data_IF_386048176404
#
_entry.id   IF_386048176404
#
_cell.length_a   1.000
_cell.length_b   1.000
_cell.length_c   1.000
_cell.angle_alpha   90.00
_cell.angle_beta   90.00
_cell.angle_gamma   90.00
#
_symmetry.space_group_name_H-M   'P 1'
#
loop_
_entity.id
_entity.type
_entity.pdbx_description
1 polymer ?
#
# COMPACT_ATOMS: atom_id res chain seq x y z
N UNK A 1 19.40 10.35 16.73
CA UNK A 1 18.99 9.30 17.22
C UNK A 1 18.60 9.82 18.74
N UNK A 2 18.19 11.03 18.87
CA UNK A 2 17.78 11.37 20.41
C UNK A 2 17.30 12.82 20.21
N UNK A 3 16.67 12.59 19.49
CA UNK A 3 15.01 13.72 19.55
C UNK A 3 13.90 13.20 18.89
N UNK A 4 13.68 12.60 19.79
CA UNK A 4 11.88 12.13 18.90
C UNK A 4 10.62 13.11 18.93
N UNK A 5 10.55 13.06 17.85
CA UNK A 5 9.77 13.80 16.93
C UNK A 5 8.29 12.83 16.59
N UNK A 6 6.99 13.43 16.75
CA UNK A 6 5.86 12.49 16.13
C UNK A 6 5.71 12.58 14.65
N UNK A 7 5.21 11.73 13.89
CA UNK A 7 5.64 10.66 12.74
C UNK A 7 5.42 12.02 11.72
N UNK A 8 4.32 12.71 11.90
CA UNK A 8 3.41 14.01 10.96
C UNK A 8 4.63 14.72 11.07
N UNK A 9 5.15 15.62 12.01
CA UNK A 9 6.24 16.47 11.98
C UNK A 9 7.93 15.96 11.04
N UNK A 10 7.64 14.55 11.36
CA UNK A 10 9.21 13.36 10.57
C UNK A 10 9.04 13.42 9.32
N UNK A 11 7.59 12.86 8.80
CA UNK A 11 7.85 12.76 7.33
C UNK A 11 7.66 14.72 6.82
N UNK A 12 7.09 15.17 7.29
CA UNK A 12 6.96 16.87 6.50
C UNK A 12 8.50 17.55 6.57
N UNK A 13 9.39 16.99 7.52
CA UNK A 13 10.83 17.25 7.23
C UNK A 13 11.78 16.50 6.90
N UNK A 14 11.61 15.66 6.32
CA UNK A 14 12.15 14.61 5.52
C UNK A 14 12.95 15.06 4.57
N UNK A 15 14.17 15.03 4.23
CA UNK A 15 15.10 15.33 2.96
C UNK A 15 15.91 14.38 2.60
N UNK A 16 16.68 14.20 1.55
CA UNK A 16 17.47 13.32 1.01
C UNK A 16 18.36 12.71 2.05
N UNK A 17 18.41 12.00 2.40
CA UNK A 17 19.37 10.40 2.61
C UNK A 17 19.12 10.19 4.27
N UNK A 18 17.93 10.94 4.99
CA UNK A 18 17.47 11.25 5.97
C UNK A 18 16.80 9.60 6.40
N UNK A 19 17.21 9.58 7.31
CA UNK A 19 16.25 8.08 7.96
C UNK A 19 15.24 8.60 9.37
N UNK A 20 13.64 8.40 9.39
CA UNK A 20 13.00 8.12 10.42
C UNK A 20 13.58 6.69 10.69
N UNK A 21 13.79 6.25 12.26
CA UNK A 21 13.89 5.31 12.91
C UNK A 21 12.03 5.42 13.79
N UNK A 22 11.42 4.11 13.36
CA UNK A 22 10.25 4.10 13.71
C UNK A 22 10.39 2.98 15.39
N UNK A 23 10.12 3.80 16.29
CA UNK A 23 10.72 2.42 17.56
C UNK A 23 9.19 1.20 17.67
N UNK A 24 9.67 0.44 18.30
CA UNK A 24 8.59 -0.38 18.39
C UNK A 24 7.25 0.00 19.56
N UNK A 25 6.35 -0.94 18.95
CA UNK A 25 5.33 -0.32 19.86
C UNK A 25 4.01 -0.02 18.61
N UNK A 26 2.81 0.12 19.23
CA UNK A 26 1.70 0.37 18.68
C UNK A 26 1.72 2.31 18.47
N UNK A 27 1.57 3.02 17.39
CA UNK A 27 0.95 3.97 17.46
C UNK A 27 -0.26 4.50 17.26
N UNK A 28 -1.17 4.86 17.84
CA UNK A 28 -2.42 5.26 17.79
C UNK A 28 -2.47 6.27 17.13
N UNK A 29 -3.05 6.39 15.89
CA UNK A 29 -2.80 7.61 15.00
C UNK A 29 -4.26 8.20 14.77
N UNK A 30 -4.71 9.38 14.71
CA UNK A 30 -6.22 9.98 14.45
C UNK A 30 -6.48 10.72 13.04
N UNK A 31 -4.98 10.75 12.29
CA UNK A 31 -4.84 11.59 11.06
C UNK A 31 -4.14 10.78 10.18
N UNK A 32 -4.40 10.64 8.80
CA UNK A 32 -3.59 10.05 8.04
C UNK A 32 -2.41 10.76 7.87
N UNK A 33 -1.66 9.67 7.75
CA UNK A 33 0.35 10.07 7.40
C UNK A 33 0.37 10.28 5.97
N UNK A 34 0.92 11.62 5.75
CA UNK A 34 0.92 12.00 4.22
C UNK A 34 2.69 12.68 3.80
N UNK A 35 3.08 11.64 3.19
CA UNK A 35 4.56 11.94 2.11
C UNK A 35 3.85 13.22 1.14
N UNK A 36 3.74 14.18 1.41
CA UNK A 36 3.81 15.75 0.22
C UNK A 36 4.38 15.37 -0.99
N UNK A 37 3.63 14.99 -2.36
CA UNK A 37 4.29 15.56 -3.27
C UNK A 37 5.40 16.30 -3.43
N UNK A 38 6.96 16.46 -4.03
CA UNK A 38 8.12 17.10 -3.84
C UNK A 38 8.76 16.84 -2.15
N UNK A 39 8.23 16.11 -1.19
CA UNK A 39 9.37 15.59 0.10
C UNK A 39 9.63 13.98 -0.62
N UNK A 40 10.73 14.38 -1.43
CA UNK A 40 11.55 12.95 -2.44
C UNK A 40 12.99 13.31 -1.55
N UNK A 41 13.28 12.16 -2.04
CA UNK A 41 14.92 11.70 -1.63
C UNK A 41 15.60 11.41 -3.18
N UNK A 42 16.42 10.75 -3.58
CA UNK A 42 16.76 11.09 -5.11
C UNK A 42 17.82 9.24 -5.35
N UNK A 43 17.86 8.91 -6.22
CA UNK A 43 17.92 7.75 -6.66
C UNK A 43 19.45 7.37 -5.71
N UNK A 44 20.37 8.41 -5.63
CA UNK A 44 21.38 7.75 -4.52
C UNK A 44 21.36 8.64 -3.08
N UNK A 45 19.80 9.34 -3.01
CA UNK A 45 20.10 9.56 -1.31
C UNK A 45 18.69 9.52 -1.18
N UNK A 46 18.02 8.32 -1.30
CA UNK A 46 16.78 7.45 -0.74
C UNK A 46 16.52 8.36 0.92
N UNK A 47 15.28 8.67 1.04
CA UNK A 47 14.13 8.59 2.24
C UNK A 47 13.60 7.58 2.82
N UNK A 48 14.01 7.14 4.41
CA UNK A 48 13.90 6.16 4.72
C UNK A 48 13.14 6.38 5.99
N UNK A 49 11.74 5.35 6.10
CA UNK A 49 10.97 5.34 6.99
C UNK A 49 11.18 3.39 7.64
N UNK A 50 11.78 3.86 8.70
CA UNK A 50 12.18 1.94 8.94
C UNK A 50 12.22 1.87 10.55
N UNK A 51 11.56 0.09 10.52
CA UNK A 51 11.53 0.19 12.21
C UNK A 51 13.04 0.24 12.76
N UNK A 52 13.21 0.71 14.03
CA UNK A 52 14.23 0.57 14.69
C UNK A 52 14.91 -1.14 14.63
N UNK A 53 15.59 -0.96 14.46
CA UNK A 53 16.61 -2.66 14.51
C UNK A 53 16.84 -3.02 16.15
N UNK A 54 17.23 -2.52 16.82
CA UNK A 54 16.87 -1.94 18.32
C UNK A 54 16.04 -2.68 19.19
N UNK A 55 14.57 -2.47 17.96
CA UNK A 55 13.25 -2.12 18.79
C UNK A 55 12.75 -3.74 19.42
N UNK A 56 12.34 -3.68 20.15
CA UNK A 56 11.92 -5.28 21.10
C UNK A 56 10.70 -5.88 20.24
N UNK A 57 9.84 -5.04 19.63
CA UNK A 57 8.71 -5.46 19.02
C UNK A 57 8.70 -4.55 17.36
N UNK A 58 7.79 -4.90 16.61
CA UNK A 58 7.19 -4.37 15.30
C UNK A 58 7.04 -2.83 15.31
N UNK A 59 6.97 -1.95 14.82
CA UNK A 59 5.86 -0.99 14.94
C UNK A 59 5.20 -0.91 14.16
N UNK A 60 3.58 -0.84 14.91
CA UNK A 60 2.41 -0.73 14.10
C UNK A 60 1.51 0.68 14.01
N UNK A 61 1.48 0.70 12.79
CA UNK A 61 0.62 2.04 12.81
C UNK A 61 -0.65 1.86 12.57
N UNK A 62 -1.48 2.52 13.59
CA UNK A 62 -2.93 1.98 13.94
C UNK A 62 -3.78 3.50 13.55
N UNK A 63 -4.26 3.47 12.63
CA UNK A 63 -5.82 4.56 12.38
C UNK A 63 -6.77 4.49 13.28
N UNK A 64 -6.74 3.28 14.23
CA UNK A 64 -8.24 3.18 15.02
C UNK A 64 -9.49 3.24 13.79
N UNK A 65 -9.71 2.82 12.93
CA UNK A 65 -11.03 3.13 12.02
C UNK A 65 -11.52 4.35 11.66
N UNK A 66 -10.58 5.72 12.26
CA UNK A 66 -10.38 7.29 11.83
C UNK A 66 -10.23 7.77 11.04
N UNK A 67 -9.72 7.35 9.82
CA UNK A 67 -8.82 7.91 8.63
C UNK A 67 -8.05 7.28 8.00
N UNK A 68 -7.96 7.12 6.57
CA UNK A 68 -7.05 6.63 5.85
C UNK A 68 -5.72 6.45 6.69
N UNK A 69 -4.94 5.59 5.99
CA UNK A 69 -3.74 5.54 6.67
C UNK A 69 -2.79 6.23 5.99
N UNK A 70 -2.05 5.73 5.19
CA UNK A 70 -0.41 6.50 4.82
C UNK A 70 -0.73 6.82 3.54
N UNK A 71 -0.56 7.48 2.77
CA UNK A 71 -0.35 8.36 1.92
C UNK A 71 1.36 8.91 1.63
N UNK A 72 1.43 7.71 0.16
CA UNK A 72 3.24 8.28 -0.16
C UNK A 72 2.86 8.87 -1.79
N UNK A 73 3.22 10.29 -1.69
CA UNK A 73 2.80 10.90 -2.98
C UNK A 73 4.54 11.68 -2.88
N UNK A 74 5.19 11.30 -2.26
CA UNK A 74 6.81 11.62 -2.47
C UNK A 74 7.29 10.65 -3.40
N UNK A 75 8.67 10.78 -3.90
CA UNK A 75 9.39 9.90 -4.90
C UNK A 75 10.76 9.12 -3.84
N UNK A 76 11.41 8.30 -4.56
CA UNK A 76 12.85 7.73 -3.52
C UNK A 76 12.48 7.68 -2.62
N UNK A 77 11.48 6.90 -1.66
CA UNK A 77 11.23 6.42 -0.25
C UNK A 77 11.57 5.36 -0.27
N UNK A 78 12.25 4.51 0.85
CA UNK A 78 12.22 3.62 1.76
C UNK A 78 11.56 3.02 2.42
N UNK A 79 10.25 2.07 2.84
CA UNK A 79 9.84 1.93 3.89
C UNK A 79 10.12 0.47 4.36
N UNK A 80 10.28 0.35 5.77
CA UNK A 80 10.69 -0.97 6.03
C UNK A 80 10.38 -1.51 7.27
N UNK A 81 9.57 -2.64 7.35
CA UNK A 81 9.62 -3.57 8.52
C UNK A 81 8.60 -3.23 9.78
N UNK A 82 7.36 -2.06 8.99
CA UNK A 82 6.50 -2.19 10.20
C UNK A 82 5.00 -2.50 9.63
N UNK A 83 3.80 -1.89 10.33
CA UNK A 83 2.78 -3.07 10.08
C UNK A 83 1.81 -1.65 9.88
N UNK A 84 0.92 -1.41 8.92
CA UNK A 84 -0.23 -0.69 8.71
C UNK A 84 -1.73 -1.01 8.90
N UNK A 85 -2.25 -0.35 10.15
CA UNK A 85 -4.01 -1.16 10.17
C UNK A 85 -5.01 0.00 10.35
N UNK A 86 -5.66 -0.48 10.28
CA UNK A 86 -7.23 -0.34 10.49
C UNK A 86 -7.58 1.00 10.32
N UNK A 87 -7.48 1.62 9.03
CA UNK A 87 -7.72 2.57 7.73
C UNK A 87 -9.29 2.57 8.26
N UNK A 88 -9.77 3.96 7.94
CA UNK A 88 -11.47 3.61 8.30
C UNK A 88 -12.36 3.04 7.07
N UNK A 89 -13.16 2.95 7.18
CA UNK A 89 -14.41 2.19 5.85
C UNK A 89 -14.03 3.10 4.74
N UNK A 90 -13.79 2.46 3.52
CA UNK A 90 -13.72 2.82 2.14
C UNK A 90 -12.09 3.94 2.03
N UNK A 91 -11.07 3.37 3.09
CA UNK A 91 -10.31 3.80 3.39
C UNK A 91 -9.09 2.83 3.10
N UNK A 92 -8.21 3.09 2.17
CA UNK A 92 -6.65 2.55 2.27
C UNK A 92 -5.48 2.25 3.17
N UNK A 93 -4.93 1.30 3.39
CA UNK A 93 -3.54 0.98 4.28
C UNK A 93 -2.99 1.92 4.01
N UNK A 94 -2.24 1.92 2.44
CA UNK A 94 -1.02 2.72 1.95
C UNK A 94 -1.89 2.88 0.71
N UNK A 95 -1.70 3.83 0.42
CA UNK A 95 -1.43 4.96 -0.81
C UNK A 95 -0.27 4.63 -2.08
N UNK A 96 0.49 4.30 -2.68
CA UNK A 96 1.23 4.95 -2.98
C UNK A 96 1.19 5.60 -4.32
N UNK A 97 1.84 7.13 -4.25
CA UNK A 97 1.22 7.52 -5.51
C UNK A 97 2.54 8.80 -5.89
N UNK A 98 3.40 8.12 -5.23
CA UNK A 98 4.84 8.92 -6.03
C UNK A 98 5.41 7.58 -6.68
N UNK A 99 6.57 8.10 -6.87
CA UNK A 99 7.36 7.19 -7.88
C UNK A 99 9.05 6.85 -7.50
N UNK A 100 9.38 5.73 -7.96
CA UNK A 100 10.99 5.19 -7.41
C UNK A 100 11.06 4.69 -5.59
N UNK A 101 9.68 4.06 -5.46
CA UNK A 101 9.57 4.31 -3.74
C UNK A 101 9.76 2.50 -3.90
N UNK A 102 10.26 1.78 -2.67
CA UNK A 102 10.40 0.88 -2.17
C UNK A 102 9.61 0.54 -0.69
N UNK A 103 8.94 -0.30 -0.58
CA UNK A 103 7.89 -1.17 0.19
C UNK A 103 8.68 -2.33 1.02
N UNK A 104 9.10 -2.43 2.05
CA UNK A 104 9.70 -3.79 2.04
C UNK A 104 9.24 -4.63 3.38
N UNK A 105 9.26 -5.63 3.38
CA UNK A 105 8.46 -6.07 4.86
C UNK A 105 7.97 -5.69 5.65
N UNK A 106 6.39 -4.78 4.51
CA UNK A 106 5.48 -4.11 5.45
C UNK A 106 4.26 -4.81 5.26
N UNK A 107 3.44 -5.13 6.12
CA UNK A 107 2.47 -5.23 6.41
C UNK A 107 0.74 -4.52 6.66
N UNK A 108 -0.41 -4.66 5.81
CA UNK A 108 -1.35 -4.00 5.67
C UNK A 108 -2.02 -5.00 5.99
N UNK A 109 -3.16 -5.08 6.99
CA UNK A 109 -4.06 -5.28 7.43
C UNK A 109 -5.87 -4.86 8.62
N UNK A 110 -6.71 -5.39 8.14
CA UNK A 110 -7.32 -5.17 9.04
C UNK A 110 -8.03 -3.56 8.22
N UNK A 111 -7.54 -3.37 7.54
CA UNK A 111 -8.26 -1.63 6.77
C UNK A 111 -9.19 -1.53 5.93
N UNK A 112 -10.22 -0.65 6.08
CA UNK A 112 -11.60 -0.68 5.26
C UNK A 112 -11.51 -0.55 3.91
N UNK A 113 -10.26 -0.84 3.18
CA UNK A 113 -10.25 -1.01 1.71
C UNK A 113 -9.09 -1.40 1.54
N UNK A 114 -8.47 -1.41 0.56
CA UNK A 114 -6.99 -2.09 -0.24
C UNK A 114 -6.02 -1.78 0.54
N UNK A 115 -5.59 -3.23 1.23
CA UNK A 115 -4.71 -2.53 2.06
C UNK A 115 -2.96 -2.50 1.67
N UNK A 116 -2.82 -2.11 -0.34
CA UNK A 116 -1.34 -1.38 -0.42
C UNK A 116 -2.02 -1.16 -1.55
N UNK A 117 -2.23 -0.21 -2.03
CA UNK A 117 -2.80 0.39 -3.32
C UNK A 117 -1.69 1.00 -4.04
N UNK A 118 -1.39 1.00 -5.25
CA UNK A 118 -0.74 2.16 -6.31
C UNK A 118 -1.68 2.49 -7.06
N UNK A 119 -1.72 4.68 -7.11
CA UNK A 119 -2.79 4.81 -7.78
C UNK A 119 -2.31 6.28 -7.96
N UNK A 120 -2.54 7.24 -8.49
CA UNK A 120 -2.43 8.62 -8.71
C UNK A 120 -2.82 9.56 -7.68
N UNK A 121 -2.21 10.40 -7.36
CA UNK A 121 -2.57 11.60 -6.11
C UNK A 121 -3.62 11.88 -6.01
N UNK A 122 -3.86 12.87 -6.81
CA UNK A 122 -4.70 13.87 -7.10
C UNK A 122 -5.24 13.40 -8.24
N UNK A 123 -7.14 13.45 -8.19
CA UNK A 123 -8.09 13.06 -9.54
C UNK A 123 -7.31 14.12 -10.70
N UNK A 124 -6.92 14.98 -10.30
CA UNK A 124 -6.41 15.99 -11.70
C UNK A 124 -5.28 15.28 -13.05
N UNK A 125 -4.23 14.67 -11.78
CA UNK A 125 -3.37 13.95 -12.29
C UNK A 125 -3.38 12.90 -13.90
N UNK A 126 -2.60 13.32 -14.92
CA UNK A 126 -2.79 13.11 -15.93
C UNK A 126 -1.48 11.56 -15.87
N UNK A 127 -1.28 11.15 -17.10
CA UNK A 127 -0.56 10.13 -17.19
C UNK A 127 1.56 10.29 -16.80
N UNK A 128 1.87 11.38 -17.10
CA UNK A 128 2.75 11.94 -16.80
C UNK A 128 3.27 12.12 -14.96
N UNK A 129 2.15 12.15 -14.46
CA UNK A 129 1.91 12.23 -12.99
C UNK A 129 1.66 10.86 -12.18
N UNK A 130 1.08 9.74 -12.85
CA UNK A 130 1.06 8.45 -12.26
C UNK A 130 2.42 7.92 -11.77
N UNK A 131 1.90 7.30 -10.92
CA UNK A 131 3.10 6.93 -9.99
C UNK A 131 3.88 5.63 -10.56
N UNK A 132 5.05 5.23 -10.85
CA UNK A 132 5.59 4.51 -11.49
C UNK A 132 7.22 3.88 -11.10
N UNK A 133 7.90 2.87 -11.48
CA UNK A 133 8.66 2.28 -10.96
C UNK A 133 8.80 2.26 -9.46
N UNK A 134 7.93 1.66 -9.03
CA UNK A 134 7.52 1.33 -7.26
C UNK A 134 8.00 -0.31 -7.13
N UNK A 135 8.56 -0.70 -6.22
CA UNK A 135 8.93 -1.75 -5.51
C UNK A 135 8.24 -2.14 -4.40
N UNK A 136 7.69 -3.11 -4.37
CA UNK A 136 6.66 -3.96 -3.54
C UNK A 136 7.50 -5.07 -2.71
N UNK A 137 8.08 -5.31 -1.75
CA UNK A 137 9.16 -6.54 -1.33
C UNK A 137 8.83 -7.02 -0.17
N UNK A 138 8.60 -8.44 0.00
CA UNK A 138 8.35 -9.45 0.69
C UNK A 138 6.78 -8.91 1.39
N UNK A 139 5.83 -8.20 1.09
CA UNK A 139 5.20 -7.24 1.89
C UNK A 139 3.76 -8.24 2.24
N UNK A 140 3.37 -8.15 3.34
CA UNK A 140 2.27 -9.04 3.36
C UNK A 140 0.36 -8.56 3.28
N UNK A 141 -0.10 -8.51 2.78
CA UNK A 141 -1.88 -7.78 3.27
C UNK A 141 -2.99 -9.21 3.06
N UNK A 142 -3.41 -8.74 4.65
CA UNK A 142 -4.61 -9.48 4.52
C UNK A 142 -5.35 -9.00 5.82
N UNK A 143 -7.00 -9.18 5.34
CA UNK A 143 -7.79 -8.76 6.44
C UNK A 143 -8.55 -8.20 6.33
N UNK A 144 -8.17 -7.28 5.26
CA UNK A 144 -8.96 -5.96 4.81
C UNK A 144 -10.34 -6.05 3.88
N UNK A 145 -10.78 -5.53 4.20
CA UNK A 145 -12.26 -5.43 4.29
C UNK A 145 -12.95 -3.95 4.64
N UNK A 146 -13.51 -3.82 3.30
CA UNK A 146 -14.82 -2.49 3.27
C UNK A 146 -16.08 -2.89 3.49
N UNK A 147 -16.97 -2.25 4.23
CA UNK A 147 -18.24 -2.48 4.30
C UNK A 147 -19.66 -3.24 3.45
N UNK A 148 -18.85 -2.86 1.79
CA UNK A 148 -19.77 -3.91 0.77
C UNK A 148 -18.95 -4.68 0.43
N UNK A 149 -17.65 -5.18 0.55
CA UNK A 149 -16.82 -6.33 0.43
C UNK A 149 -16.26 -6.28 -0.68
N UNK A 150 -16.22 -5.12 -1.73
CA UNK A 150 -16.45 -5.29 -3.44
C UNK A 150 -14.79 -4.60 -3.43
N UNK A 151 -13.91 -3.92 -2.34
CA UNK A 151 -13.09 -2.77 -2.92
C UNK A 151 -11.81 -3.03 -2.49
N UNK A 152 -12.29 -4.03 -1.45
CA UNK A 152 -10.84 -4.31 -0.22
C UNK A 152 -9.91 -5.30 -1.24
N UNK A 153 -9.21 -5.02 -1.75
CA UNK A 153 -7.63 -6.00 -2.11
C UNK A 153 -6.55 -6.25 -1.02
N UNK A 154 -6.05 -7.18 -1.07
CA UNK A 154 -4.63 -7.30 -0.52
C UNK A 154 -3.38 -6.30 -1.02
N UNK A 155 -3.40 -6.04 -2.44
CA UNK A 155 -2.55 -5.25 -3.20
C UNK A 155 -3.63 -4.74 -4.62
N UNK A 156 -3.06 -3.73 -5.00
CA UNK A 156 -3.68 -3.00 -5.99
C UNK A 156 -2.75 -2.40 -6.56
N UNK A 157 -3.14 -2.65 -8.34
CA UNK A 157 -1.80 -1.10 -9.05
C UNK A 157 -3.43 -1.17 -10.10
N UNK A 158 -3.92 -0.19 -9.62
CA UNK A 158 -5.36 0.01 -10.79
C UNK A 158 -5.44 1.62 -10.82
N UNK A 159 -6.41 1.70 -11.81
CA UNK A 159 -7.21 2.92 -12.57
C UNK A 159 -5.93 3.51 -13.28
N UNK A 160 -5.23 4.59 -11.91
CA UNK A 160 -4.09 5.33 -12.74
C UNK A 160 -2.95 5.06 -12.49
N UNK A 161 -2.25 3.98 -12.79
CA UNK A 161 -0.83 3.34 -12.82
C UNK A 161 0.36 3.54 -14.09
N UNK A 162 1.04 3.91 -14.30
CA UNK A 162 2.42 3.83 -14.68
C UNK A 162 3.14 2.91 -14.79
N UNK A 163 4.24 2.29 -15.98
CA UNK A 163 5.31 1.35 -15.90
C UNK A 163 5.72 1.61 -14.99
N UNK A 164 6.54 -0.18 -14.63
CA UNK A 164 7.57 -0.17 -14.37
C UNK A 164 7.50 -0.63 -12.46
N UNK A 165 6.40 -0.75 -12.33
CA UNK A 165 5.57 -1.15 -11.07
C UNK A 165 5.79 -2.85 -10.51
N UNK A 166 6.63 -3.30 -9.20
CA UNK A 166 6.79 -4.61 -9.27
C UNK A 166 6.31 -4.79 -8.09
N UNK A 167 5.39 -6.02 -8.03
CA UNK A 167 5.42 -7.16 -6.43
C UNK A 167 6.43 -8.00 -6.44
N UNK A 168 7.35 -8.57 -5.41
CA UNK A 168 7.88 -9.31 -5.26
C UNK A 168 7.71 -9.73 -3.73
N UNK A 169 7.40 -11.69 -3.76
CA UNK A 169 7.87 -12.21 -3.16
C UNK A 169 6.45 -12.12 -2.16
N UNK A 170 5.36 -10.81 -2.46
CA UNK A 170 4.33 -10.81 -1.55
C UNK A 170 3.26 -11.78 -1.25
N UNK A 171 2.46 -11.39 -0.29
CA UNK A 171 1.67 -12.63 0.02
C UNK A 171 0.58 -11.70 0.44
N UNK A 172 -1.22 -11.81 -0.36
CA UNK A 172 -2.40 -11.59 0.23
C UNK A 172 -3.25 -12.83 0.33
N UNK A 173 -3.87 -12.44 1.79
CA UNK A 173 -4.71 -13.40 2.47
C UNK A 173 -5.78 -12.99 2.89
N UNK A 174 -6.96 -13.82 3.10
CA UNK A 174 -8.26 -13.16 3.51
C UNK A 174 -8.49 -12.12 3.24
N UNK A 175 -8.26 -11.36 2.10
CA UNK A 175 -8.89 -9.98 2.02
C UNK A 175 -10.34 -10.12 1.23
N UNK A 176 -11.65 -9.36 2.34
CA UNK A 176 -12.92 -9.47 1.11
C UNK A 176 -12.96 -9.36 -0.10
N UNK A 177 -12.48 -8.85 -1.15
CA UNK A 177 -12.25 -8.66 -2.37
C UNK A 177 -11.29 -9.53 -3.14
N UNK A 178 -10.13 -9.01 -4.04
CA UNK A 178 -9.57 -9.84 -4.38
C UNK A 178 -8.24 -9.37 -3.92
N UNK A 179 -6.95 -10.57 -3.97
CA UNK A 179 -5.69 -10.39 -3.55
C UNK A 179 -5.02 -9.63 -4.24
N UNK A 180 -4.99 -9.38 -5.84
CA UNK A 180 -4.58 -8.54 -6.80
C UNK A 180 -5.17 -7.79 -7.64
N UNK A 181 -5.53 -6.48 -7.67
CA UNK A 181 -6.46 -5.92 -9.10
C UNK A 181 -5.55 -5.08 -9.65
N UNK A 182 -5.90 -5.54 -10.74
CA UNK A 182 -4.91 -4.18 -11.58
C UNK A 182 -6.01 -3.54 -12.83
N UNK A 183 -7.50 -3.43 -12.15
CA UNK A 183 -8.29 -2.78 -12.98
C UNK A 183 -8.39 -2.01 -13.71
N UNK A 184 -8.46 -1.55 -14.88
CA UNK A 184 -8.37 -0.11 -15.79
C UNK A 184 -10.03 0.62 -16.16
N UNK A 185 -10.03 1.23 -16.04
CA UNK A 185 -11.48 2.12 -16.66
C UNK A 185 -11.35 2.96 -18.27
N UNK A 186 -12.32 2.07 -18.57
CA UNK A 186 -12.80 3.69 -19.85
C UNK A 186 -12.58 4.83 -19.82
N UNK A 187 -12.98 5.58 -18.71
CA UNK A 187 -12.59 7.01 -17.90
C UNK A 187 -11.23 7.70 -18.11
N UNK A 188 -10.18 5.93 -17.77
CA UNK A 188 -9.27 6.88 -17.07
C UNK A 188 -8.14 6.14 -18.39
N UNK A 189 -8.70 5.68 -18.96
CA UNK A 189 -7.79 4.47 -19.95
C UNK A 189 -6.98 3.24 -19.14
N UNK A 190 -6.15 2.73 -20.07
CA UNK A 190 -5.36 1.71 -19.38
C UNK A 190 -3.73 1.71 -19.00
N UNK A 191 -3.99 1.09 -17.92
CA UNK A 191 -2.64 1.33 -16.97
C UNK A 191 -1.49 0.75 -17.45
N UNK A 192 -0.19 1.14 -17.46
CA UNK A 192 1.27 0.86 -17.52
C UNK A 192 1.05 -0.71 -16.85
N UNK A 193 2.22 -0.98 -17.31
CA UNK A 193 2.85 -2.28 -17.37
C UNK A 193 3.13 -2.81 -15.59
N UNK A 194 2.84 -3.84 -15.17
CA UNK A 194 3.31 -4.00 -13.57
C UNK A 194 3.27 -5.71 -13.59
N UNK A 195 4.44 -6.12 -13.09
CA UNK A 195 4.93 -7.15 -12.80
C UNK A 195 4.99 -7.73 -11.48
N UNK A 196 4.01 -9.12 -11.70
CA UNK A 196 3.79 -10.16 -10.17
C UNK A 196 4.58 -11.23 -9.79
N UNK A 197 5.64 -11.32 -9.34
CA UNK A 197 6.58 -12.25 -9.36
C UNK A 197 6.47 -13.14 -8.14
N UNK A 198 7.04 -14.35 -7.95
CA UNK A 198 7.00 -15.07 -6.57
C UNK A 198 6.30 -14.40 -5.40
N UNK A 199 4.50 -14.10 -6.06
CA UNK A 199 4.14 -13.91 -5.35
C UNK A 199 3.03 -15.12 -4.76
N UNK A 200 2.20 -14.80 -3.75
CA UNK A 200 0.75 -15.85 -3.39
C UNK A 200 -0.09 -15.21 -2.86
N UNK A 201 -1.36 -15.52 -3.67
CA UNK A 201 -2.40 -15.20 -3.09
C UNK A 201 -3.70 -16.26 -2.53
N UNK A 202 -4.00 -16.58 -1.27
CA UNK A 202 -5.05 -17.40 -1.22
C UNK A 202 -5.61 -17.15 0.01
N UNK A 203 -7.60 -17.37 0.01
CA UNK A 203 -8.29 -17.56 0.39
C UNK A 203 -8.84 -15.57 0.88
N UNK A 204 -8.91 -15.25 -0.74
CA UNK A 204 -9.30 -13.74 -0.53
C UNK A 204 -10.91 -13.95 -1.32
N UNK A 205 -11.66 -13.18 -0.71
CA UNK A 205 -13.06 -13.31 -1.21
C UNK A 205 -13.52 -13.87 0.33
N UNK A 206 -13.09 -13.94 1.09
CA UNK A 206 -13.90 -14.45 2.56
C UNK A 206 -13.04 -13.48 3.36
N UNK A 207 -14.17 -13.03 4.52
CA UNK A 207 -13.64 -12.56 5.25
C UNK A 207 -14.03 -13.43 6.65
N UNK A 208 -13.45 -13.17 7.80
CA UNK A 208 -13.43 -14.06 9.05
C UNK A 208 -15.10 -13.53 10.12
N UNK A 209 -15.62 -14.13 10.27
CA UNK A 209 -16.76 -13.56 11.65
C UNK A 209 -16.37 -13.61 13.05
N UNK A 210 -16.78 -13.27 13.81
CA UNK A 210 -16.61 -13.31 15.20
C UNK A 210 -15.58 -14.87 15.78
N UNK A 211 -16.36 -15.91 15.61
CA UNK A 211 -16.43 -17.31 15.75
C UNK A 211 -14.24 -17.55 14.82
N UNK A 212 -14.23 -16.86 13.95
CA UNK A 212 -13.06 -17.41 13.24
C UNK A 212 -13.13 -18.40 12.27
N UNK A 213 -14.83 -17.91 11.70
CA UNK A 213 -15.13 -18.80 10.62
C UNK A 213 -15.06 -17.71 8.96
N UNK A 214 -15.00 -18.72 8.21
CA UNK A 214 -14.83 -18.19 7.08
C UNK A 214 -16.22 -17.53 6.55
N UNK A 215 -16.21 -16.44 5.97
CA UNK A 215 -17.60 -16.01 5.17
C UNK A 215 -17.58 -15.35 3.68
N UNK A 216 -18.47 -16.05 3.25
CA UNK A 216 -17.60 -15.22 0.96
C UNK A 216 -17.91 -13.84 1.58
N UNK A 217 -17.64 -13.84 0.60
CA UNK A 217 -17.37 -11.76 0.57
C UNK A 217 -17.47 -11.36 -0.52
N UNK A 218 -16.35 -10.83 -0.79
CA UNK A 218 -16.50 -9.72 -2.82
C UNK A 218 -15.83 -11.48 -3.65
N UNK A 219 -15.43 -10.71 -4.79
CA UNK A 219 -14.92 -11.66 -5.58
C UNK A 219 -13.92 -12.82 -5.68
N UNK A 220 -13.01 -12.52 -4.90
CA UNK A 220 -11.67 -13.54 -4.62
C UNK A 220 -11.13 -14.07 -5.21
N UNK A 221 -10.55 -13.21 -6.66
CA UNK A 221 -10.09 -13.46 -7.68
C UNK A 221 -8.50 -13.45 -7.01
N UNK A 222 -7.35 -14.48 -6.89
CA UNK A 222 -6.04 -14.36 -6.27
C UNK A 222 -5.36 -13.26 -6.96
N UNK A 223 -5.53 -13.53 -8.45
CA UNK A 223 -4.57 -12.40 -9.52
C UNK A 223 -5.65 -11.78 -11.12
N UNK A 224 -6.27 -10.76 -10.47
CA UNK A 224 -7.02 -9.91 -11.48
C UNK A 224 -6.33 -9.05 -12.10
N UNK A 225 -5.84 -9.59 -13.44
CA UNK A 225 -4.94 -8.82 -14.52
C UNK A 225 -5.82 -7.87 -15.67
N UNK A 226 -6.84 -6.94 -14.50
CA UNK A 226 -7.21 -5.77 -15.44
C UNK A 226 -8.70 -6.13 -15.56
N UNK A 227 -9.39 -5.30 -16.51
CA UNK A 227 -10.59 -5.14 -16.60
C UNK A 227 -11.30 -4.14 -17.46
N UNK A 228 -12.57 -4.25 -17.65
CA UNK A 228 -13.19 -3.31 -19.02
C UNK A 228 -12.27 -3.53 -19.91
N UNK A 229 -12.15 -4.19 -20.42
CA UNK A 229 -11.24 -4.90 -22.31
C UNK A 229 -10.67 -3.87 -22.34
N UNK A 230 -9.12 -3.26 -21.11
CA UNK A 230 -8.86 -2.03 -21.92
C UNK A 230 -7.33 -2.22 -21.01
N UNK A 231 -7.18 -3.79 -20.10
CA UNK A 231 -5.88 -3.97 -19.65
C UNK A 231 -4.51 -3.50 -19.92
N UNK A 232 -3.46 -3.70 -19.49
CA UNK A 232 -2.14 -2.96 -19.73
C UNK A 232 -1.59 -4.43 -20.08
N UNK A 233 -0.08 -4.53 -19.99
CA UNK A 233 0.02 -5.51 -20.47
C UNK A 233 0.96 -6.31 -19.50
N UNK A 234 0.66 -6.94 -18.21
CA UNK A 234 1.08 -7.26 -16.95
C UNK A 234 1.42 -8.66 -17.14
N UNK A 235 2.53 -9.06 -16.31
CA UNK A 235 3.35 -9.94 -16.33
C UNK A 235 3.20 -10.44 -15.11
N UNK A 236 2.83 -11.77 -14.97
CA UNK A 236 2.49 -12.73 -14.23
C UNK A 236 3.80 -13.83 -13.96
N UNK A 237 4.78 -14.25 -13.05
CA UNK A 237 5.41 -15.28 -13.11
C UNK A 237 6.13 -15.46 -11.87
#
# INVERSE_FOLDING_TARGET
KDDPVDIYTAVKSAAPGRTILLKGGTYALDKTVIVERGVNGTADAKIYMIADPEAATRPVLDFQGRCAGIILAGDYWYFQGFDVTRSANAQKGIQVSGSYNTVDNVMTYKNGNTGLQISRYKSTDNWEDWPSHNLMLNCTSYLNADAGYEDADGFAAKLTVADGNVFDGCIAAYNADDGWDLFAKIETGAIGQVVIQNCVAFKNGYVLDENGQEVDAGNGNGFKMGGSSISGHHILR
#
